data_IF_245053926067
#
_entry.id   IF_245053926067
#
_cell.length_a   1.000
_cell.length_b   1.000
_cell.length_c   1.000
_cell.angle_alpha   90.00
_cell.angle_beta   90.00
_cell.angle_gamma   90.00
#
_symmetry.space_group_name_H-M   'P 1'
#
loop_
_entity.id
_entity.type
_entity.pdbx_description
1 polymer ?
#
# COMPACT_ATOMS: atom_id res chain seq x y z
N UNK A 1 -10.70 -17.71 2.27
CA UNK A 1 -9.31 -17.05 1.89
C UNK A 1 -9.46 -16.41 1.90
N UNK A 2 -7.83 -15.77 2.66
CA UNK A 2 -7.62 -14.81 2.96
C UNK A 2 -6.95 -13.72 1.22
N UNK A 3 -7.46 -12.98 1.14
CA UNK A 3 -6.86 -11.77 0.36
C UNK A 3 -5.73 -11.41 0.39
N UNK A 4 -5.14 -11.53 0.05
CA UNK A 4 -3.17 -11.09 0.18
C UNK A 4 -3.47 -10.19 -0.92
N UNK A 5 -3.24 -9.11 -0.06
CA UNK A 5 -3.59 -7.65 -1.15
C UNK A 5 -1.47 -7.57 -1.54
N UNK A 6 -1.44 -7.69 -2.69
CA UNK A 6 -0.34 -7.93 -3.39
C UNK A 6 0.11 -6.46 -3.64
N UNK A 7 0.81 -5.61 -3.62
CA UNK A 7 1.02 -4.08 -4.61
C UNK A 7 2.46 -4.76 -5.05
N UNK A 8 2.78 -4.18 -6.32
CA UNK A 8 3.36 -4.28 -7.11
C UNK A 8 4.02 -3.29 -7.72
N UNK A 9 5.28 -3.19 -8.36
CA UNK A 9 5.56 -2.00 -9.21
C UNK A 9 4.82 -2.18 -10.39
N UNK A 10 4.13 -1.17 -10.82
CA UNK A 10 3.52 -0.93 -12.73
C UNK A 10 4.42 -1.04 -13.59
N UNK A 11 5.10 -2.07 -14.16
CA UNK A 11 6.23 -1.74 -14.86
C UNK A 11 5.31 -0.76 -16.57
N UNK A 12 6.17 -0.11 -17.34
CA UNK A 12 5.88 0.97 -18.18
C UNK A 12 4.30 0.57 -19.15
N UNK A 13 4.93 -1.39 -19.63
CA UNK A 13 4.10 -2.15 -20.49
C UNK A 13 2.38 -2.20 -19.54
N UNK A 14 2.46 -2.55 -18.09
CA UNK A 14 1.45 -2.39 -17.75
C UNK A 14 0.37 -1.43 -17.62
N UNK A 15 1.19 -0.27 -17.44
CA UNK A 15 0.59 1.17 -17.43
C UNK A 15 0.02 1.66 -19.06
N UNK A 16 0.69 1.45 -19.79
CA UNK A 16 -0.36 1.88 -21.31
C UNK A 16 -1.07 0.67 -21.08
N UNK A 17 -1.15 -0.83 -20.91
CA UNK A 17 -2.09 -1.47 -21.05
C UNK A 17 -3.45 -1.16 -20.54
N UNK A 18 -3.07 -1.00 -19.45
CA UNK A 18 -4.53 -0.49 -18.30
C UNK A 18 -4.98 1.07 -18.83
N UNK A 19 -3.96 1.81 -19.92
CA UNK A 19 -4.28 3.15 -20.11
C UNK A 19 -5.37 2.47 -21.25
N UNK A 20 -4.80 1.55 -22.10
CA UNK A 20 -6.03 0.99 -23.30
C UNK A 20 -6.97 0.57 -23.06
N UNK A 21 -7.11 -0.03 -22.09
CA UNK A 21 -8.38 -0.59 -21.29
C UNK A 21 -9.35 0.50 -20.70
N UNK A 22 -9.17 1.77 -20.20
CA UNK A 22 -9.96 2.93 -19.92
C UNK A 22 -11.27 3.13 -20.65
N UNK A 23 -11.09 2.80 -22.08
CA UNK A 23 -12.24 3.36 -23.31
C UNK A 23 -13.09 2.53 -23.10
N UNK A 24 -12.59 0.71 -22.52
CA UNK A 24 -13.81 -0.48 -22.55
C UNK A 24 -14.67 -0.42 -21.44
N UNK A 25 -15.10 0.60 -20.32
CA UNK A 25 -15.91 0.34 -19.34
C UNK A 25 -17.08 -0.38 -19.29
N UNK A 26 -17.26 -1.01 -18.38
CA UNK A 26 -18.37 -2.01 -17.83
C UNK A 26 -19.85 -1.91 -18.60
N UNK A 27 -20.08 -0.58 -19.15
CA UNK A 27 -21.26 -0.37 -19.77
C UNK A 27 -21.26 -0.52 -21.72
N UNK A 28 -19.97 -0.95 -22.25
CA UNK A 28 -19.08 -1.02 -23.65
C UNK A 28 -20.17 -2.34 -24.35
N UNK A 29 -21.00 -3.07 -23.68
CA UNK A 29 -21.21 -3.95 -24.40
C UNK A 29 -20.20 -5.67 -24.33
N UNK A 30 -20.39 -6.38 -25.37
CA UNK A 30 -19.59 -7.25 -25.86
C UNK A 30 -18.30 -7.07 -26.07
N UNK A 31 -17.46 -7.34 -25.48
CA UNK A 31 -15.86 -6.53 -26.11
C UNK A 31 -15.30 -6.95 -27.21
N UNK A 32 -14.76 -6.14 -28.16
CA UNK A 32 -14.35 -7.12 -29.43
C UNK A 32 -13.16 -7.79 -28.67
N UNK A 33 -12.79 -8.55 -30.43
CA UNK A 33 -11.46 -9.44 -30.15
C UNK A 33 -10.15 -8.68 -30.32
N UNK A 34 -9.96 -7.34 -30.51
CA UNK A 34 -8.95 -6.81 -29.87
C UNK A 34 -8.94 -6.55 -28.48
N UNK A 35 -9.84 -6.21 -27.79
CA UNK A 35 -9.91 -5.72 -26.53
C UNK A 35 -9.49 -6.73 -25.78
N UNK A 36 -10.53 -8.25 -25.82
CA UNK A 36 -10.21 -9.48 -25.16
C UNK A 36 -8.65 -9.82 -24.86
N UNK A 37 -7.94 -9.60 -26.40
CA UNK A 37 -6.28 -9.82 -26.16
C UNK A 37 -5.82 -9.09 -25.18
N UNK A 38 -6.46 -7.82 -25.29
CA UNK A 38 -5.80 -6.63 -24.64
C UNK A 38 -5.68 -6.86 -22.76
N UNK A 39 -6.88 -7.05 -22.71
CA UNK A 39 -7.20 -7.66 -21.01
C UNK A 39 -6.23 -8.87 -20.68
N UNK A 40 -6.42 -10.00 -21.54
CA UNK A 40 -5.63 -10.91 -21.67
C UNK A 40 -3.98 -10.59 -22.02
N UNK A 41 -3.60 -10.22 -22.38
CA UNK A 41 -2.09 -9.73 -21.69
C UNK A 41 -1.98 -9.21 -20.82
N UNK A 42 -2.88 -8.05 -20.03
CA UNK A 42 -2.79 -7.03 -18.99
C UNK A 42 -2.69 -8.39 -17.95
N UNK A 43 -4.04 -9.30 -17.99
CA UNK A 43 -3.91 -10.53 -16.83
C UNK A 43 -2.62 -10.90 -16.79
N UNK A 44 -1.86 -11.74 -17.90
CA UNK A 44 -0.83 -12.82 -17.42
C UNK A 44 0.70 -11.37 -17.54
N UNK A 45 0.72 -10.07 -17.76
CA UNK A 45 1.55 -8.95 -17.32
C UNK A 45 1.52 -8.46 -15.35
N UNK A 46 0.44 -8.58 -15.03
CA UNK A 46 -0.33 -8.83 -14.02
C UNK A 46 0.01 -10.00 -13.14
N UNK A 47 -0.02 -10.97 -13.49
CA UNK A 47 0.63 -12.20 -12.76
C UNK A 47 1.40 -12.57 -12.42
N UNK A 48 2.98 -11.58 -14.17
CA UNK A 48 4.03 -12.06 -13.90
C UNK A 48 4.63 -11.38 -12.84
N UNK A 49 4.03 -9.63 -12.52
CA UNK A 49 4.43 -8.72 -11.68
C UNK A 49 4.37 -8.91 -10.54
N UNK A 50 3.07 -9.68 -10.17
CA UNK A 50 2.60 -10.52 -8.95
C UNK A 50 3.93 -11.41 -8.08
N UNK A 51 4.51 -12.13 -9.25
CA UNK A 51 5.49 -13.23 -8.59
C UNK A 51 6.92 -12.31 -8.38
N UNK A 52 7.12 -11.47 -8.78
CA UNK A 52 8.24 -10.31 -7.98
C UNK A 52 7.75 -9.22 -6.63
N UNK A 53 8.05 -9.91 -5.71
CA UNK A 53 7.36 -8.88 -4.05
C UNK A 53 7.91 -7.96 -4.23
N UNK A 54 7.35 -6.65 -4.36
CA UNK A 54 7.29 -5.56 -5.05
C UNK A 54 7.75 -5.31 -3.01
N UNK A 55 8.75 -4.83 -2.31
CA UNK A 55 9.32 -4.19 -0.91
C UNK A 55 8.06 -3.90 -0.61
N UNK A 56 6.80 -3.16 -1.11
CA UNK A 56 4.84 -2.96 -0.47
C UNK A 56 4.42 -4.11 0.00
N UNK A 57 5.02 -5.33 -0.10
CA UNK A 57 4.47 -6.41 0.50
C UNK A 57 4.56 -6.62 1.97
N UNK A 58 3.16 -6.09 2.87
CA UNK A 58 3.79 -6.89 4.22
C UNK A 58 3.55 -8.20 4.25
N UNK A 59 4.19 -9.47 4.76
CA UNK A 59 4.02 -10.07 5.62
C UNK A 59 2.23 -10.35 6.36
N UNK A 60 1.67 -11.61 5.87
CA UNK A 60 0.76 -11.52 6.91
C UNK A 60 1.14 -12.41 8.20
N UNK A 61 0.25 -11.84 9.17
CA UNK A 61 0.77 -11.56 10.75
C UNK A 61 -0.02 -13.58 10.67
N UNK A 62 0.66 -14.70 11.52
CA UNK A 62 0.11 -15.44 11.58
C UNK A 62 -0.49 -15.90 12.89
N UNK A 63 0.57 -15.74 14.23
CA UNK A 63 -0.33 -15.36 15.27
C UNK A 63 -1.93 -14.72 15.73
N UNK A 64 -2.67 -15.23 16.33
CA UNK A 64 -3.82 -14.14 16.53
C UNK A 64 -3.36 -13.28 17.54
N UNK A 65 -2.54 -13.02 18.26
CA UNK A 65 -2.37 -11.84 18.87
C UNK A 65 -1.75 -10.79 18.02
N UNK A 66 -0.50 -11.10 17.10
CA UNK A 66 -0.31 -9.93 16.10
C UNK A 66 -1.11 -9.86 15.04
N UNK A 67 -1.95 -10.62 14.24
CA UNK A 67 -2.92 -9.84 13.66
C UNK A 67 -3.93 -9.00 14.70
N UNK A 68 -4.01 -8.83 15.91
CA UNK A 68 -5.15 -7.88 16.84
C UNK A 68 -4.23 -6.94 16.60
N UNK A 69 -2.91 -7.12 17.15
CA UNK A 69 -1.98 -5.70 16.92
C UNK A 69 -2.18 -5.08 15.63
N UNK A 70 -1.82 -5.77 14.44
CA UNK A 70 -1.85 -5.20 13.18
C UNK A 70 -2.98 -4.49 12.96
N UNK A 71 -4.04 -4.87 13.27
CA UNK A 71 -5.43 -4.19 12.88
C UNK A 71 -5.95 -3.07 13.56
N UNK A 72 -5.20 -2.86 15.26
CA UNK A 72 -5.26 -1.94 15.64
C UNK A 72 -4.08 -0.87 15.04
N UNK A 73 -3.37 -1.54 14.32
CA UNK A 73 -2.09 -0.31 14.26
C UNK A 73 -2.74 0.12 12.63
N UNK A 74 -3.62 -0.95 11.78
CA UNK A 74 -4.17 -0.04 11.14
C UNK A 74 -5.30 0.86 11.03
N UNK A 75 -6.18 0.40 12.10
CA UNK A 75 -7.07 1.50 11.97
C UNK A 75 -7.11 2.66 12.68
N UNK A 76 -5.93 2.67 13.27
CA UNK A 76 -5.52 3.55 14.40
C UNK A 76 -4.22 4.58 13.38
N UNK A 77 -3.64 4.48 12.13
CA UNK A 77 -2.38 4.83 11.68
C UNK A 77 -2.69 5.88 11.17
N UNK A 78 -3.78 6.71 11.39
CA UNK A 78 -3.63 8.25 10.85
C UNK A 78 -3.47 8.96 12.54
N UNK A 79 -3.26 8.17 13.42
CA UNK A 79 -3.04 9.00 14.66
C UNK A 79 -1.75 8.92 14.71
N UNK A 80 -1.65 9.72 16.11
CA UNK A 80 -0.05 9.69 16.81
C UNK A 80 0.05 8.33 17.35
N UNK A 81 0.31 7.42 17.29
CA UNK A 81 0.17 5.94 17.98
C UNK A 81 1.97 5.58 18.58
N UNK A 82 1.81 5.07 19.78
CA UNK A 82 2.61 4.18 20.82
C UNK A 82 2.72 2.81 20.74
N UNK A 83 3.96 2.57 20.36
CA UNK A 83 3.59 1.00 20.75
C UNK A 83 3.51 0.43 21.50
N UNK A 84 3.92 1.05 22.82
CA UNK A 84 3.25 0.71 24.36
C UNK A 84 1.91 0.30 24.17
N UNK A 85 1.39 1.60 24.02
CA UNK A 85 -0.56 1.53 23.49
C UNK A 85 -0.74 0.21 22.93
N UNK A 86 -0.20 0.07 21.27
CA UNK A 86 -0.55 -0.95 20.92
C UNK A 86 -0.58 -2.69 21.45
N UNK A 87 0.70 -2.43 22.33
CA UNK A 87 0.87 -3.49 22.65
C UNK A 87 -0.15 -3.48 24.29
N UNK A 88 -0.15 -3.30 25.08
CA UNK A 88 -1.56 -3.00 25.57
C UNK A 88 -3.26 -3.93 25.66
N UNK A 89 -3.28 -2.94 24.09
CA UNK A 89 -4.37 -2.92 23.77
C UNK A 89 -4.68 -3.99 23.21
N UNK A 90 -3.69 -4.90 22.63
CA UNK A 90 -3.51 -6.48 22.26
C UNK A 90 -3.10 -7.35 23.26
N UNK A 91 -3.58 -7.00 24.49
CA UNK A 91 -2.75 -7.95 25.78
C UNK A 91 -1.65 -8.10 25.27
N UNK A 92 -0.42 -7.66 25.02
CA UNK A 92 0.75 -7.92 25.37
C UNK A 92 1.71 -7.26 25.93
N UNK A 93 3.20 -7.92 26.31
CA UNK A 93 4.10 -6.84 26.42
C UNK A 93 4.63 -6.20 25.29
N UNK A 94 5.46 -5.24 25.26
CA UNK A 94 6.35 -4.61 24.42
C UNK A 94 6.98 -5.68 23.57
N UNK A 95 7.62 -6.31 24.69
CA UNK A 95 9.39 -6.88 24.53
C UNK A 95 8.81 -8.26 23.73
N UNK A 96 7.51 -8.79 24.26
CA UNK A 96 6.57 -9.78 23.32
C UNK A 96 6.28 -9.56 22.22
N UNK A 97 5.71 -7.99 21.52
CA UNK A 97 5.10 -8.16 20.65
C UNK A 97 6.08 -7.43 19.28
N UNK A 98 7.18 -7.05 20.05
CA UNK A 98 8.64 -6.39 19.02
C UNK A 98 8.93 -7.83 18.34
N UNK A 99 9.02 -8.77 19.17
CA UNK A 99 9.54 -10.25 18.78
C UNK A 99 8.87 -10.78 17.94
N UNK A 100 7.63 -11.04 17.88
CA UNK A 100 6.17 -11.19 16.98
C UNK A 100 6.47 -10.71 15.84
N UNK A 101 6.42 -9.27 15.78
CA UNK A 101 6.84 -8.25 14.70
C UNK A 101 8.22 -8.58 14.36
N UNK A 102 9.62 -9.39 14.63
CA UNK A 102 10.39 -9.61 13.81
C UNK A 102 10.84 -10.64 13.58
N UNK A 103 10.15 -11.56 13.99
CA UNK A 103 9.88 -13.14 13.74
C UNK A 103 8.83 -13.69 12.68
N UNK A 104 7.51 -13.13 12.78
CA UNK A 104 6.42 -13.35 11.67
C UNK A 104 6.53 -12.35 10.21
N UNK A 105 6.89 -11.29 10.56
CA UNK A 105 7.08 -10.02 9.63
C UNK A 105 8.50 -10.08 9.44
N UNK A 106 9.50 -10.25 9.67
CA UNK A 106 10.58 -9.74 9.53
C UNK A 106 11.25 -8.25 9.55
N UNK A 107 9.92 -7.80 10.30
CA UNK A 107 10.18 -5.86 10.30
C UNK A 107 9.74 -5.55 11.51
N UNK A 108 9.97 -4.37 12.05
CA UNK A 108 9.92 -3.65 13.14
C UNK A 108 8.39 -2.86 12.80
N UNK A 109 8.04 -2.60 14.27
CA UNK A 109 6.69 -2.33 14.42
C UNK A 109 6.25 -1.05 13.80
N UNK A 110 7.68 -0.29 14.11
CA UNK A 110 7.54 1.32 13.64
C UNK A 110 7.76 1.03 11.77
N UNK A 111 7.91 0.39 11.11
CA UNK A 111 8.50 -0.56 9.52
C UNK A 111 7.48 -0.27 8.78
N UNK A 112 6.37 -1.70 9.85
CA UNK A 112 4.79 -1.77 9.23
C UNK A 112 3.94 -0.63 9.33
N UNK A 113 3.90 0.46 10.44
CA UNK A 113 3.19 1.57 10.98
C UNK A 113 3.42 2.61 9.35
N UNK A 114 5.21 2.74 9.39
CA UNK A 114 5.40 3.90 8.07
C UNK A 114 5.01 2.75 6.83
N UNK A 115 4.50 1.60 6.40
CA UNK A 115 4.50 1.07 5.23
C UNK A 115 2.72 0.96 5.36
N UNK A 116 1.75 0.85 6.12
CA UNK A 116 0.43 1.43 6.22
C UNK A 116 0.18 2.88 5.65
N UNK A 117 0.89 3.77 6.46
CA UNK A 117 0.65 5.15 6.08
C UNK A 117 1.28 5.37 4.75
N UNK A 118 2.38 4.96 4.29
CA UNK A 118 2.35 5.12 2.79
C UNK A 118 1.58 4.71 1.60
N UNK A 119 0.93 3.09 1.99
CA UNK A 119 -0.18 2.89 1.27
C UNK A 119 -1.30 3.70 1.46
N UNK A 120 -1.84 3.95 2.47
CA UNK A 120 -3.30 5.22 2.62
C UNK A 120 -2.65 6.06 1.89
N UNK A 121 -1.34 6.70 2.09
CA UNK A 121 -0.76 8.25 1.18
C UNK A 121 -1.09 7.76 -0.61
N UNK A 122 -0.87 6.79 -1.35
CA UNK A 122 -0.86 6.47 -2.34
C UNK A 122 -2.19 6.37 -2.85
N UNK A 123 -2.99 5.64 -1.99
CA UNK A 123 -4.77 5.41 -2.14
C UNK A 123 -5.25 7.10 -2.14
N UNK A 124 -4.61 8.08 -1.46
CA UNK A 124 -5.49 8.86 -1.59
C UNK A 124 -4.75 10.17 -2.58
N UNK A 125 -3.35 10.05 -2.69
CA UNK A 125 -2.88 10.67 -4.13
C UNK A 125 -3.78 10.24 -5.68
N UNK A 126 -4.23 8.71 -5.15
CA UNK A 126 -4.87 8.34 -6.87
C UNK A 126 -6.27 8.90 -6.89
N UNK A 127 -7.15 8.40 -5.54
CA UNK A 127 -8.33 8.68 -5.90
C UNK A 127 -9.19 10.26 -5.23
N UNK A 128 -8.27 10.99 -4.84
CA UNK A 128 -8.42 12.33 -4.24
C UNK A 128 -7.59 13.30 -5.20
N UNK A 129 -8.35 14.69 -5.13
CA UNK A 129 -7.06 15.95 -4.85
C UNK A 129 -6.58 16.61 -4.10
N UNK A 130 -6.74 16.36 -2.83
CA UNK A 130 -6.19 16.69 -1.60
C UNK A 130 -4.95 16.94 -1.86
N UNK A 131 -4.49 18.31 -1.29
CA UNK A 131 -3.02 18.77 -1.16
C UNK A 131 -1.97 17.99 -0.61
N UNK A 132 -0.82 17.52 -1.37
CA UNK A 132 -0.05 16.66 -0.60
C UNK A 132 0.28 16.98 0.65
N UNK A 133 0.27 18.41 1.36
CA UNK A 133 0.38 18.90 2.81
C UNK A 133 -0.90 18.09 3.80
N UNK A 134 -2.21 18.10 3.31
CA UNK A 134 -3.18 17.36 3.69
C UNK A 134 -3.21 16.00 3.98
N UNK A 135 -2.97 15.63 2.81
CA UNK A 135 -2.85 14.17 2.71
C UNK A 135 -1.46 13.74 3.63
N UNK A 136 -0.69 14.17 3.81
CA UNK A 136 0.53 13.94 4.57
C UNK A 136 0.09 13.90 6.27
N UNK A 137 -0.75 14.55 6.31
CA UNK A 137 -1.20 15.09 8.15
C UNK A 137 -2.28 14.02 8.46
N UNK A 138 -3.54 13.68 6.90
CA UNK A 138 -4.48 12.53 7.24
C UNK A 138 -4.19 11.42 7.51
N UNK A 139 -2.57 10.85 6.67
CA UNK A 139 -1.90 9.44 6.94
C UNK A 139 -1.05 9.69 8.59
N UNK A 140 -1.19 10.76 9.42
CA UNK A 140 -0.62 10.12 10.49
C UNK A 140 1.05 10.51 10.37
N UNK A 141 1.39 11.84 9.38
CA UNK A 141 2.68 12.43 9.41
C UNK A 141 2.92 13.39 9.93
N UNK A 142 3.15 14.49 11.63
CA UNK A 142 3.38 15.57 11.74
C UNK A 142 3.96 16.56 11.07
N UNK A 143 4.73 16.76 10.16
CA UNK A 143 5.51 17.37 9.09
C UNK A 143 5.23 16.42 7.94
N UNK A 144 5.43 17.89 6.85
CA UNK A 144 5.51 17.36 5.02
C UNK A 144 7.01 16.61 4.69
N UNK A 145 8.13 17.31 5.46
CA UNK A 145 9.32 16.24 5.49
C UNK A 145 9.33 15.51 5.56
N UNK A 146 9.12 14.65 7.13
CA UNK A 146 9.13 13.90 7.25
C UNK A 146 8.09 12.55 6.33
N UNK A 147 7.38 12.97 5.97
CA UNK A 147 6.21 12.79 4.61
C UNK A 147 7.10 12.44 4.11
N UNK A 148 7.23 13.34 2.67
CA UNK A 148 8.51 13.31 1.71
C UNK A 148 9.38 12.49 1.76
N UNK A 149 10.30 12.67 2.95
CA UNK A 149 11.67 11.78 2.97
C UNK A 149 10.95 9.81 2.72
N UNK A 150 9.97 10.25 3.84
CA UNK A 150 9.28 8.43 3.64
C UNK A 150 8.77 8.18 2.57
N UNK A 151 8.00 8.98 2.05
CA UNK A 151 7.65 8.39 0.79
C UNK A 151 8.48 8.26 -0.57
N UNK A 152 9.26 9.00 -0.63
CA UNK A 152 10.36 8.93 -1.59
C UNK A 152 11.82 7.86 -1.39
N UNK A 153 11.91 7.60 0.06
CA UNK A 153 12.53 6.36 0.61
C UNK A 153 11.74 4.97 0.00
N UNK A 154 10.11 4.83 -0.20
CA UNK A 154 9.63 3.80 -0.31
C UNK A 154 9.07 3.71 -1.60
N UNK A 155 9.00 4.99 -2.35
CA UNK A 155 8.28 4.59 -3.57
C UNK A 155 9.83 5.29 -5.02
N UNK A 156 10.66 5.32 -4.38
CA UNK A 156 12.07 6.09 -5.32
C UNK A 156 11.24 7.07 -5.91
N UNK A 157 10.17 7.73 -5.03
CA UNK A 157 10.15 9.42 -6.37
C UNK A 157 9.32 10.50 -5.00
N UNK A 158 9.19 11.61 -5.53
CA UNK A 158 8.17 12.06 -4.44
C UNK A 158 6.66 12.14 -4.61
N UNK A 159 6.20 12.72 -3.65
CA UNK A 159 4.47 12.22 -3.75
C UNK A 159 3.83 13.61 -4.56
N UNK A 160 4.20 14.48 -5.26
CA UNK A 160 4.27 15.21 -6.59
C UNK A 160 4.09 14.85 -7.89
N UNK A 161 5.50 13.64 -7.69
CA UNK A 161 5.94 12.84 -8.75
C UNK A 161 5.02 11.69 -9.25
N UNK A 162 4.82 11.12 -8.43
CA UNK A 162 3.70 10.06 -8.33
C UNK A 162 2.47 10.38 -8.86
N UNK A 163 1.69 11.51 -8.34
CA UNK A 163 0.45 12.32 -8.51
C UNK A 163 0.97 12.13 -10.43
N UNK A 164 1.86 13.41 -9.98
CA UNK A 164 2.11 13.34 -11.89
C UNK A 164 1.49 12.07 -13.01
N UNK A 165 2.56 11.28 -12.15
CA UNK A 165 2.56 9.72 -13.20
C UNK A 165 1.14 9.12 -13.60
N UNK A 166 0.54 9.42 -12.37
CA UNK A 166 -0.99 8.91 -12.40
C UNK A 166 -1.87 9.76 -13.59
N UNK A 167 -1.94 11.22 -13.58
CA UNK A 167 -2.64 11.60 -14.81
C UNK A 167 -1.82 11.60 -16.14
N UNK A 168 -0.43 11.46 -16.21
CA UNK A 168 0.20 11.49 -17.77
C UNK A 168 -0.66 9.64 -18.67
#
# INVERSE_FOLDING_TARGET
>A
PQRVLTVFEMSPLARELVRECRDWGSDAGPLSPFAERIFGTLADVVQKLALVPSKCVLPSPVSPQLVKAMQLTESMAHTELNFEEIAVMSNQSPRALARRFASEMGMTWREVLRHIRIMNAIEALATTEMQITQIALCVGYGSLSGFNSAFKQHMQMTPTEFRASLRS
#
